data_IF_594165590586
#
_entry.id   IF_594165590586
#
_cell.length_a   1.000
_cell.length_b   1.000
_cell.length_c   1.000
_cell.angle_alpha   90.00
_cell.angle_beta   90.00
_cell.angle_gamma   90.00
#
_symmetry.space_group_name_H-M   'P 1'
#
loop_
_entity.id
_entity.type
_entity.pdbx_description
1 polymer ?
#
# COMPACT_ATOMS: atom_id res chain seq x y z
N UNK A 1 6.07 26.81 -10.24
CA UNK A 1 6.40 26.08 -9.03
C UNK A 1 7.40 26.35 -8.66
N UNK A 2 7.85 26.29 -7.28
CA UNK A 2 9.62 26.61 -7.22
C UNK A 2 10.12 25.22 -6.92
N UNK A 3 11.56 25.40 -6.85
CA UNK A 3 11.91 23.51 -6.57
C UNK A 3 11.50 23.32 -5.57
N UNK A 4 11.40 23.68 -4.17
CA UNK A 4 11.18 23.07 -2.86
C UNK A 4 9.79 22.90 -3.37
N UNK A 5 8.81 23.14 -3.73
CA UNK A 5 7.59 22.94 -3.58
C UNK A 5 7.19 22.01 -4.65
N UNK A 6 7.88 21.67 -5.40
CA UNK A 6 8.31 20.55 -6.28
C UNK A 6 8.70 19.06 -5.96
N UNK A 7 9.80 19.39 -5.15
CA UNK A 7 10.44 18.39 -4.30
C UNK A 7 9.71 17.87 -2.94
N UNK A 8 8.77 18.86 -2.76
CA UNK A 8 7.87 18.39 -1.43
C UNK A 8 6.63 17.78 -1.74
N UNK A 9 5.63 18.28 -3.01
CA UNK A 9 5.13 17.58 -3.61
C UNK A 9 4.93 15.58 -4.00
N UNK A 10 6.10 15.93 -4.72
CA UNK A 10 7.32 14.57 -5.16
C UNK A 10 7.53 13.81 -4.08
N UNK A 11 7.72 13.86 -2.95
CA UNK A 11 7.96 13.61 -1.91
C UNK A 11 6.92 12.97 -1.07
N UNK A 12 6.05 13.41 -0.74
CA UNK A 12 4.77 13.77 0.29
C UNK A 12 4.01 12.09 0.41
N UNK A 13 4.22 11.64 -1.17
CA UNK A 13 3.77 10.45 -1.17
C UNK A 13 4.61 9.34 -0.06
N UNK A 14 6.18 9.86 -0.09
CA UNK A 14 7.16 8.53 1.00
C UNK A 14 6.86 8.75 2.03
N UNK A 15 5.51 9.51 2.85
CA UNK A 15 5.54 9.58 4.20
C UNK A 15 4.03 8.17 4.53
N UNK A 16 3.58 7.34 3.10
CA UNK A 16 2.58 6.25 3.58
C UNK A 16 3.83 5.24 3.64
N UNK A 17 5.31 5.05 3.03
CA UNK A 17 6.11 4.02 3.35
C UNK A 17 6.53 4.29 4.30
N UNK A 18 7.41 5.52 4.84
CA UNK A 18 8.21 5.66 5.83
C UNK A 18 7.65 5.50 7.02
N UNK A 19 6.51 5.81 7.60
CA UNK A 19 5.55 5.90 8.49
C UNK A 19 5.75 4.41 8.90
N UNK A 20 4.62 3.90 8.31
CA UNK A 20 4.60 2.17 8.91
C UNK A 20 6.09 1.33 8.58
N UNK A 21 7.23 1.79 7.71
CA UNK A 21 8.15 1.06 8.17
C UNK A 21 8.97 1.60 9.22
N UNK A 22 9.42 3.07 9.50
CA UNK A 22 9.53 3.05 11.24
C UNK A 22 8.58 2.65 12.26
N UNK A 23 7.07 2.62 12.47
CA UNK A 23 6.78 2.24 13.37
C UNK A 23 6.93 0.59 13.42
N UNK A 24 6.61 0.19 12.31
CA UNK A 24 7.03 -1.26 12.70
C UNK A 24 8.51 -2.10 12.67
N UNK A 25 9.23 -0.83 12.28
CA UNK A 25 10.79 -1.33 12.72
C UNK A 25 11.36 -1.15 14.63
N UNK A 26 10.08 -0.26 15.08
CA UNK A 26 10.47 0.11 16.36
C UNK A 26 9.79 -0.84 17.03
N UNK A 27 8.60 -1.27 16.42
CA UNK A 27 7.82 -2.41 17.43
C UNK A 27 8.49 -3.37 17.25
N UNK A 28 9.12 -3.93 16.17
CA UNK A 28 9.66 -5.42 16.13
C UNK A 28 11.19 -5.63 17.16
N UNK A 29 11.88 -4.21 17.54
CA UNK A 29 13.14 -4.38 18.20
C UNK A 29 13.05 -5.45 19.83
N UNK A 30 11.81 -5.81 19.49
CA UNK A 30 11.53 -6.52 21.09
C UNK A 30 10.54 -8.28 20.35
N UNK A 31 10.52 -8.07 19.67
CA UNK A 31 9.73 -9.01 18.90
C UNK A 31 10.29 -10.40 19.11
N UNK A 32 9.96 -11.49 19.98
CA UNK A 32 10.25 -12.51 20.90
C UNK A 32 10.14 -13.95 19.25
N UNK A 33 9.86 -13.62 18.52
CA UNK A 33 9.46 -14.42 17.19
C UNK A 33 9.83 -14.08 16.18
N UNK A 34 10.18 -14.66 14.88
CA UNK A 34 10.08 -14.18 13.58
C UNK A 34 8.84 -14.20 13.09
N UNK A 35 7.35 -15.13 13.65
CA UNK A 35 6.51 -14.60 13.57
C UNK A 35 5.60 -13.87 14.27
N UNK A 36 6.38 -13.19 15.25
CA UNK A 36 5.50 -12.13 15.96
C UNK A 36 5.99 -11.06 15.10
N UNK A 37 6.94 -10.48 14.69
CA UNK A 37 7.66 -9.82 13.97
C UNK A 37 7.03 -9.60 12.29
N UNK A 38 6.77 -10.68 11.77
CA UNK A 38 6.02 -10.51 10.60
C UNK A 38 4.91 -10.09 10.78
N UNK A 39 4.07 -10.80 11.54
CA UNK A 39 2.72 -10.44 12.11
C UNK A 39 2.70 -8.65 12.25
N UNK A 40 3.70 -8.17 13.37
CA UNK A 40 3.73 -6.78 13.03
C UNK A 40 4.01 -5.70 12.06
N UNK A 41 4.93 -6.56 11.05
CA UNK A 41 5.44 -5.21 10.15
C UNK A 41 3.86 -5.98 9.24
N UNK A 42 3.56 -6.82 8.83
CA UNK A 42 2.13 -7.24 8.37
C UNK A 42 0.77 -5.72 8.44
N UNK A 43 0.84 -5.85 9.68
CA UNK A 43 -0.23 -5.12 10.68
C UNK A 43 -0.29 -3.43 10.37
N UNK A 44 1.17 -2.99 9.86
CA UNK A 44 2.19 -1.92 9.89
C UNK A 44 1.21 -1.50 8.32
N UNK A 45 1.94 -2.20 7.41
CA UNK A 45 1.74 -1.78 5.93
C UNK A 45 0.40 -2.15 5.94
N UNK A 46 -0.42 -2.96 6.63
CA UNK A 46 -1.80 -3.06 5.73
C UNK A 46 -2.59 -1.98 6.38
N UNK A 47 -2.48 -1.38 7.84
CA UNK A 47 -2.91 -0.59 8.04
C UNK A 47 -2.61 0.88 7.40
N UNK A 48 -1.21 1.10 7.73
CA UNK A 48 -0.84 2.43 7.27
C UNK A 48 -0.43 2.87 6.28
N UNK A 49 0.23 1.65 5.36
CA UNK A 49 0.70 1.83 3.91
C UNK A 49 -0.15 1.94 2.85
N UNK A 50 -0.93 0.60 3.40
CA UNK A 50 -1.86 0.59 2.20
C UNK A 50 -3.88 0.80 2.59
N UNK A 51 -3.72 0.89 3.66
CA UNK A 51 -5.23 1.62 4.26
C UNK A 51 -5.27 2.58 4.38
N UNK A 52 -4.98 3.34 5.18
CA UNK A 52 -4.71 4.75 5.48
C UNK A 52 -4.40 5.66 4.33
N UNK A 53 -3.07 5.12 3.62
CA UNK A 53 -2.59 5.61 2.09
C UNK A 53 -3.70 5.72 1.21
N UNK A 54 -4.50 4.21 0.66
CA UNK A 54 -5.45 4.44 0.01
C UNK A 54 -6.84 5.72 0.40
N UNK A 55 -6.88 5.45 1.85
CA UNK A 55 -8.48 6.37 2.42
C UNK A 55 -8.00 7.84 2.08
N UNK A 56 -6.38 8.20 2.28
CA UNK A 56 -5.96 9.67 1.49
C UNK A 56 -6.14 9.82 0.50
N UNK A 57 -6.39 8.78 -0.61
CA UNK A 57 -6.16 9.45 -1.98
C UNK A 57 -7.81 9.46 -2.10
N UNK A 58 -8.72 8.47 -1.26
CA UNK A 58 -10.52 8.84 -1.13
C UNK A 58 -10.41 10.27 -1.41
N UNK A 59 -9.91 10.54 0.18
CA UNK A 59 -10.26 12.08 0.95
C UNK A 59 -10.05 12.83 -0.07
N UNK A 60 -8.79 13.04 -0.83
CA UNK A 60 -8.31 14.25 -1.37
C UNK A 60 -9.09 14.24 -2.90
N UNK A 61 -9.20 12.99 -3.28
CA UNK A 61 -9.81 13.26 -5.03
C UNK A 61 -11.34 13.45 -4.79
N UNK A 62 -11.99 13.57 -3.69
CA UNK A 62 -13.30 13.96 -3.27
C UNK A 62 -13.58 15.06 -2.76
N UNK A 63 -12.42 15.73 -1.83
CA UNK A 63 -12.80 16.54 -1.09
C UNK A 63 -11.92 18.03 -1.95
N UNK A 64 -11.14 17.58 -2.48
CA UNK A 64 -9.83 18.41 -3.37
C UNK A 64 -9.68 18.19 -4.83
N UNK A 65 -10.88 17.54 -5.80
CA UNK A 65 -10.55 17.52 -6.96
C UNK A 65 -9.40 18.14 -7.95
N UNK A 66 -9.79 19.47 -7.62
CA UNK A 66 -8.94 20.37 -8.78
C UNK A 66 -7.61 20.89 -8.08
N UNK A 67 -7.49 20.12 -6.90
CA UNK A 67 -5.73 20.24 -6.26
C UNK A 67 -5.21 19.23 -6.64
N UNK A 68 -5.89 18.03 -6.95
CA UNK A 68 -5.31 16.30 -7.05
C UNK A 68 -5.51 16.69 -8.64
N UNK A 69 -6.06 17.45 -9.27
CA UNK A 69 -5.75 17.07 -11.03
C UNK A 69 -4.70 18.07 -11.42
N UNK A 70 -4.55 18.85 -10.83
CA UNK A 70 -3.38 19.71 -11.12
C UNK A 70 -1.88 19.01 -10.38
N UNK A 71 -1.74 17.93 -9.36
CA UNK A 71 -0.99 17.50 -8.86
C UNK A 71 -0.25 16.16 -9.61
N UNK A 72 -1.01 15.66 -10.11
CA UNK A 72 -1.21 14.81 -11.44
C UNK A 72 -1.14 15.32 -12.71
N UNK A 73 -1.52 16.24 -12.91
CA UNK A 73 -0.92 16.55 -14.16
C UNK A 73 -1.87 16.01 -15.60
N UNK A 74 -3.50 15.95 -14.50
CA UNK A 74 -4.31 15.59 -15.86
C UNK A 74 -5.52 16.66 -15.69
N UNK A 75 -6.28 16.53 -16.53
CA UNK A 75 -7.68 17.76 -16.65
C UNK A 75 -8.66 17.26 -15.27
N UNK A 76 -9.57 17.78 -14.93
CA UNK A 76 -10.56 17.33 -13.90
C UNK A 76 -11.63 16.72 -14.92
N UNK A 77 -12.02 15.43 -14.78
CA UNK A 77 -13.24 14.82 -15.72
C UNK A 77 -13.88 13.55 -14.27
N UNK A 78 -14.94 13.41 -14.93
CA UNK A 78 -15.81 12.19 -13.99
C UNK A 78 -14.81 11.03 -13.37
N UNK A 79 -13.67 10.87 -14.42
CA UNK A 79 -12.89 9.53 -13.53
C UNK A 79 -12.18 9.68 -12.49
N UNK A 80 -12.18 10.64 -11.71
CA UNK A 80 -11.23 11.24 -10.78
C UNK A 80 -12.05 10.82 -9.61
N UNK A 81 -13.52 10.76 -9.78
CA UNK A 81 -14.48 9.98 -9.10
C UNK A 81 -14.43 8.56 -8.83
N UNK A 82 -13.95 7.96 -9.91
CA UNK A 82 -13.87 6.36 -9.85
C UNK A 82 -13.01 6.59 -9.41
N UNK A 83 -11.28 6.86 -9.35
CA UNK A 83 -9.81 6.64 -8.52
C UNK A 83 -10.17 7.02 -7.18
N UNK A 84 -11.16 7.67 -6.43
CA UNK A 84 -11.84 8.33 -5.28
C UNK A 84 -12.03 6.53 -4.46
N UNK A 85 -13.19 5.82 -5.56
CA UNK A 85 -13.94 4.87 -5.27
C UNK A 85 -12.91 3.26 -5.78
N UNK A 86 -11.89 3.92 -6.29
CA UNK A 86 -11.07 2.53 -6.30
C UNK A 86 -10.19 2.57 -5.10
N UNK A 87 -9.61 4.00 -4.65
CA UNK A 87 -9.01 4.07 -4.00
C UNK A 87 -9.96 3.63 -2.66
N UNK A 88 -11.24 4.00 -2.37
CA UNK A 88 -11.78 3.30 -1.17
C UNK A 88 -12.06 1.96 -1.11
N UNK A 89 -11.98 1.40 -2.13
CA UNK A 89 -11.96 -0.57 -2.07
C UNK A 89 -10.77 -1.19 -1.73
N UNK A 90 -9.34 0.03 -1.97
CA UNK A 90 -8.31 -0.73 -1.65
C UNK A 90 -8.33 -0.60 -0.04
N UNK A 91 -8.54 1.01 0.47
CA UNK A 91 -8.43 0.73 2.20
C UNK A 91 -9.49 0.06 2.76
N UNK A 92 -10.75 -0.23 2.21
CA UNK A 92 -11.11 -1.52 3.02
C UNK A 92 -10.58 -2.59 3.31
N UNK A 93 -9.83 -3.05 1.45
CA UNK A 93 -8.96 -4.10 1.47
C UNK A 93 -7.74 -4.74 2.71
N UNK A 94 -7.16 -3.05 2.85
CA UNK A 94 -6.18 -2.74 3.69
C UNK A 94 -5.98 -3.20 4.60
N UNK A 95 -7.39 -2.70 5.60
CA UNK A 95 -7.88 -2.72 6.64
C UNK A 95 -8.27 -4.05 7.14
N UNK A 96 -8.89 -5.10 6.33
CA UNK A 96 -9.13 -6.08 6.49
C UNK A 96 -8.09 -7.06 6.51
N UNK A 97 -6.81 -6.82 5.76
CA UNK A 97 -5.78 -7.32 5.58
C UNK A 97 -4.89 -7.48 7.36
N UNK A 98 -5.47 -6.60 7.89
CA UNK A 98 -4.68 -6.20 8.82
C UNK A 98 -5.18 -7.83 10.11
N UNK A 99 -6.10 -8.22 10.11
CA UNK A 99 -6.35 -9.47 10.81
C UNK A 99 -6.90 -10.45 9.86
N UNK A 100 -6.22 -10.53 8.61
CA UNK A 100 -6.83 -11.89 7.74
C UNK A 100 -5.97 -12.86 7.82
N UNK A 101 -6.12 -13.86 7.50
CA UNK A 101 -5.10 -14.86 7.33
C UNK A 101 -3.95 -14.62 5.99
N UNK A 102 -2.68 -15.51 6.53
CA UNK A 102 -1.79 -15.15 4.92
C UNK A 102 -2.12 -15.15 3.44
N UNK A 103 -3.40 -16.01 3.46
CA UNK A 103 -3.66 -16.35 2.00
C UNK A 103 -4.76 -15.54 1.69
N UNK A 104 -5.22 -14.70 2.81
CA UNK A 104 -6.12 -13.97 1.83
C UNK A 104 -5.53 -12.59 1.87
N UNK A 105 -4.53 -12.44 3.00
CA UNK A 105 -3.16 -11.30 2.65
C UNK A 105 -2.85 -11.11 1.21
N UNK A 106 -2.33 -12.69 0.56
CA UNK A 106 -1.38 -12.68 -0.05
C UNK A 106 -2.85 -11.92 -1.66
N UNK A 107 -4.01 -12.96 -1.75
CA UNK A 107 -5.19 -12.09 -2.65
C UNK A 107 -5.32 -10.73 -2.18
N UNK A 108 -5.50 -10.13 -1.01
CA UNK A 108 -5.64 -8.64 -1.31
C UNK A 108 -4.77 -7.49 -1.74
N UNK A 109 -3.18 -8.21 -1.82
CA UNK A 109 -2.01 -8.13 -2.31
C UNK A 109 -1.94 -7.94 -3.29
N UNK A 110 -2.43 -9.11 -4.49
CA UNK A 110 -2.35 -9.13 -5.57
C UNK A 110 -3.46 -7.95 -6.44
N UNK A 111 -4.84 -8.11 -5.62
CA UNK A 111 -5.74 -7.80 -6.18
C UNK A 111 -5.93 -5.95 -6.12
N UNK A 112 -4.63 -5.36 -5.04
CA UNK A 112 -4.56 -3.89 -4.95
C UNK A 112 -3.29 -3.92 -5.71
N UNK A 113 -2.17 -4.84 -5.59
CA UNK A 113 -1.35 -4.63 -6.96
C UNK A 113 -1.92 -4.56 -8.54
N UNK A 114 -3.09 -4.87 -9.06
CA UNK A 114 -3.42 -5.12 -10.60
C UNK A 114 -3.83 -3.64 -10.56
N UNK A 115 -4.40 -2.69 -9.52
CA UNK A 115 -4.59 -1.64 -9.60
C UNK A 115 -3.47 -0.61 -9.44
N UNK A 116 -2.16 -0.87 -8.50
CA UNK A 116 -1.25 -0.45 -8.53
C UNK A 116 -0.26 -0.39 -8.92
N UNK A 117 0.18 -1.27 -9.42
CA UNK A 117 1.02 -1.66 -10.49
C UNK A 117 0.52 -1.30 -12.34
N UNK A 118 -0.64 -1.40 -12.22
CA UNK A 118 -1.18 -0.94 -13.50
C UNK A 118 -1.17 1.06 -13.58
N UNK A 119 -1.88 1.41 -12.24
CA UNK A 119 -1.03 3.07 -12.45
C UNK A 119 0.18 3.34 -12.45
N UNK A 120 1.36 2.55 -11.89
CA UNK A 120 2.83 2.50 -12.20
C UNK A 120 2.51 2.40 -13.43
N UNK A 121 2.86 1.84 -14.59
CA UNK A 121 2.56 1.68 -15.72
C UNK A 121 2.07 2.72 -16.49
N UNK A 122 1.06 3.09 -16.01
CA UNK A 122 0.54 4.24 -16.39
C UNK A 122 1.40 5.76 -16.41
N UNK A 123 1.97 5.96 -14.92
CA UNK A 123 2.33 6.93 -14.51
C UNK A 123 4.15 6.75 -15.70
N UNK A 124 4.71 6.01 -16.02
CA UNK A 124 6.02 5.47 -16.39
C UNK A 124 5.43 6.01 -17.89
N UNK A 125 4.28 5.66 -18.27
CA UNK A 125 4.09 5.79 -19.63
C UNK A 125 3.58 7.71 -19.80
N UNK A 126 3.30 8.08 -19.09
CA UNK A 126 2.71 9.73 -18.95
C UNK A 126 4.07 10.33 -18.87
N UNK A 127 5.01 9.79 -18.10
CA UNK A 127 6.44 10.57 -17.82
C UNK A 127 7.34 10.50 -19.30
N UNK A 128 7.28 8.75 -19.86
CA UNK A 128 8.14 9.10 -20.53
C UNK A 128 7.88 9.46 -22.27
N UNK A 129 6.89 8.89 -22.54
CA UNK A 129 5.44 9.73 -23.98
C UNK A 129 4.95 10.84 -23.89
N UNK A 130 4.44 11.22 -22.92
CA UNK A 130 3.95 12.24 -22.70
C UNK A 130 4.45 13.40 -22.23
N UNK A 131 5.78 13.27 -21.45
CA UNK A 131 6.68 13.95 -21.00
C UNK A 131 5.61 14.79 -19.73
N UNK A 132 4.93 14.29 -19.21
CA UNK A 132 4.12 14.40 -18.10
C UNK A 132 5.14 14.62 -16.73
N UNK A 133 5.94 15.57 -16.35
CA UNK A 133 6.01 15.28 -14.85
C UNK A 133 5.87 16.45 -13.67
N UNK A 134 4.82 15.96 -13.74
CA UNK A 134 3.83 16.69 -12.68
C UNK A 134 4.11 16.06 -11.43
N UNK A 135 4.53 16.64 -10.17
CA UNK A 135 4.58 16.05 -8.89
C UNK A 135 3.85 14.82 -8.52
N UNK A 136 2.50 14.57 -8.67
CA UNK A 136 1.71 13.75 -8.09
C UNK A 136 1.39 12.53 -9.68
N UNK A 137 2.46 12.50 -10.66
CA UNK A 137 2.49 11.80 -11.58
C UNK A 137 3.68 11.10 -11.91
N UNK A 138 4.77 11.57 -10.99
CA UNK A 138 6.33 11.34 -11.21
C UNK A 138 6.65 10.85 -9.00
N UNK A 139 8.37 10.40 -9.35
CA UNK A 139 8.50 10.33 -8.10
C UNK A 139 7.93 9.40 -7.47
N UNK A 140 7.78 10.08 -5.70
CA UNK A 140 6.89 9.03 -4.32
C UNK A 140 5.86 8.05 -4.50
N UNK A 141 4.94 8.84 -5.81
CA UNK A 141 3.52 7.89 -6.37
C UNK A 141 3.85 6.51 -7.11
N UNK A 142 5.30 6.53 -7.86
CA UNK A 142 5.83 5.20 -8.40
C UNK A 142 6.04 4.04 -7.17
N UNK A 143 7.26 4.77 -6.42
CA UNK A 143 7.57 4.07 -5.02
C UNK A 143 6.64 3.30 -4.31
N UNK A 144 5.66 4.09 -4.26
CA UNK A 144 4.18 3.75 -3.36
C UNK A 144 3.62 2.95 -4.37
N UNK A 145 3.33 2.77 -5.49
CA UNK A 145 2.83 1.53 -6.37
C UNK A 145 3.34 0.30 -6.50
N UNK A 146 4.41 0.42 -6.44
CA UNK A 146 5.58 -0.72 -6.51
C UNK A 146 5.50 -1.19 -5.30
N UNK A 147 6.13 -0.43 -4.39
CA UNK A 147 6.32 -1.46 -2.97
C UNK A 147 5.33 -1.63 -1.75
N UNK A 148 3.94 -1.19 -1.87
CA UNK A 148 3.18 -1.43 -1.09
C UNK A 148 2.34 -2.91 -1.67
N UNK A 149 1.93 -3.11 -2.78
CA UNK A 149 1.76 -4.64 -2.98
C UNK A 149 2.84 -5.45 -3.14
N UNK A 150 4.23 -5.12 -3.17
CA UNK A 150 5.00 -5.83 -3.90
C UNK A 150 5.58 -7.18 -2.14
N UNK A 151 5.49 -5.69 -1.18
CA UNK A 151 5.83 -5.82 0.49
C UNK A 151 4.74 -6.48 1.24
N UNK A 152 3.69 -6.38 0.89
CA UNK A 152 2.11 -6.97 1.39
C UNK A 152 2.28 -8.36 1.26
N UNK A 153 2.11 -8.27 -0.36
CA UNK A 153 2.45 -10.12 -0.91
C UNK A 153 3.72 -10.49 -0.40
N UNK A 154 5.25 -10.08 -0.16
CA UNK A 154 6.12 -10.69 0.48
C UNK A 154 6.06 -10.75 1.67
N UNK A 155 5.69 -9.99 2.91
CA UNK A 155 5.02 -10.50 4.43
C UNK A 155 4.49 -11.68 4.20
N UNK A 156 3.42 -11.90 3.92
CA UNK A 156 2.14 -12.54 3.78
C UNK A 156 2.32 -13.76 3.16
N UNK A 157 3.38 -14.37 1.91
CA UNK A 157 3.87 -15.17 1.69
C UNK A 157 4.88 -15.98 2.81
N UNK A 158 6.08 -14.94 3.26
CA UNK A 158 6.78 -15.70 4.18
C UNK A 158 5.96 -15.87 5.85
N UNK A 159 4.80 -15.20 5.94
CA UNK A 159 4.02 -16.14 7.51
C UNK A 159 3.48 -17.40 6.60
N UNK A 160 2.68 -17.31 5.73
CA UNK A 160 2.10 -18.77 5.09
C UNK A 160 3.58 -20.13 5.25
N UNK A 161 4.40 -19.42 4.48
CA UNK A 161 5.82 -20.11 4.73
C UNK A 161 6.12 -20.82 5.72
N UNK A 162 6.33 -19.95 7.29
CA UNK A 162 6.44 -20.78 8.48
C UNK A 162 5.80 -21.30 9.15
N UNK A 163 4.23 -20.81 8.95
CA UNK A 163 3.20 -21.54 9.35
C UNK A 163 2.84 -23.07 8.91
N UNK A 164 3.29 -23.24 7.56
CA UNK A 164 3.16 -24.55 7.02
C UNK A 164 4.82 -25.50 7.95
N UNK A 165 5.98 -24.50 8.22
CA UNK A 165 6.85 -25.50 8.51
C UNK A 165 6.94 -25.46 9.67
N UNK A 166 6.27 -24.94 10.72
CA UNK A 166 6.24 -25.52 12.09
C UNK A 166 4.65 -26.34 12.54
N UNK A 167 5.21 -27.86 13.01
CA UNK A 167 4.55 -28.60 13.43
C UNK A 167 3.11 -28.32 14.12
N UNK A 168 2.22 -29.09 13.78
CA UNK A 168 0.80 -28.60 14.52
C UNK A 168 1.01 -29.72 15.68
N UNK A 169 0.72 -29.34 17.26
CA UNK A 169 0.79 -30.03 18.22
C UNK A 169 0.02 -31.10 17.88
N UNK A 170 -0.15 -32.07 17.96
CA UNK A 170 -0.98 -33.53 17.79
C UNK A 170 -2.01 -33.04 18.71
N UNK A 171 -3.04 -32.26 18.51
CA UNK A 171 -4.11 -31.90 19.47
C UNK A 171 -5.18 -33.04 19.08
N UNK A 172 -4.78 -34.19 20.15
CA UNK A 172 -6.14 -35.39 20.54
C UNK A 172 -6.96 -35.91 19.51
N UNK A 173 -5.34 -36.95 19.04
CA UNK A 173 -6.43 -38.10 18.26
C UNK A 173 -6.23 -39.10 19.64
N UNK A 174 -6.51 -38.81 20.70
CA UNK A 174 -6.45 -39.85 21.64
C UNK A 174 -7.53 -39.44 23.28
N UNK A 175 -9.03 -39.33 22.60
CA UNK A 175 -9.97 -39.39 23.84
C UNK A 175 -10.79 -40.65 23.00
N UNK A 176 -10.62 -41.65 23.38
CA UNK A 176 -11.46 -43.29 23.04
C UNK A 176 -13.05 -42.85 24.33
#
# INVERSE_FOLDING_TARGET
MSNLSYLAQSAFPLVWLLVPTVGAFIRTRRAPSLQQALETWQRWWAIGAFGCGSLWMTVAFLGAPDVMATAIGFDRTPFMFEIAFANLGLAVMGFRAASASARERITIGLGGGMFLWGALAGHVYQWFVNGDHSPGNTGGVLVNDLLIPAVMITLAVRSQRLERATPRPATQAAAV
#
